data_IF_140485165847
#
_entry.id   IF_140485165847
#
_cell.length_a   1.000
_cell.length_b   1.000
_cell.length_c   1.000
_cell.angle_alpha   90.00
_cell.angle_beta   90.00
_cell.angle_gamma   90.00
#
_symmetry.space_group_name_H-M   'P 1'
#
loop_
_entity.id
_entity.type
_entity.pdbx_description
1 polymer ?
#
# COMPACT_ATOMS: atom_id res chain seq x y z
N UNK A 1 -7.65 5.36 -28.24
CA UNK A 1 -8.64 4.58 -28.62
C UNK A 1 -9.97 5.49 -27.77
N UNK A 2 -11.05 5.79 -28.07
CA UNK A 2 -12.30 6.38 -27.41
C UNK A 2 -13.05 5.12 -27.00
N UNK A 3 -13.05 4.71 -25.77
CA UNK A 3 -13.72 3.51 -25.18
C UNK A 3 -15.13 4.57 -24.57
N UNK A 4 -16.14 4.80 -25.39
CA UNK A 4 -17.49 4.52 -24.63
C UNK A 4 -18.01 3.77 -24.00
N UNK A 5 -18.09 4.62 -22.87
CA UNK A 5 -18.55 3.80 -21.47
C UNK A 5 -20.42 3.74 -21.27
N UNK A 6 -21.40 3.22 -21.05
CA UNK A 6 -22.55 3.54 -20.93
C UNK A 6 -22.33 4.36 -19.30
N UNK A 7 -22.99 5.33 -19.49
CA UNK A 7 -23.97 6.70 -17.89
C UNK A 7 -24.22 5.77 -16.92
N UNK A 8 -24.97 4.71 -17.61
CA UNK A 8 -25.70 3.41 -16.61
C UNK A 8 -24.51 2.95 -15.65
N UNK A 9 -24.86 2.02 -14.35
CA UNK A 9 -24.41 0.87 -13.99
C UNK A 9 -24.40 -0.26 -15.02
N UNK A 10 -23.43 -0.70 -15.28
CA UNK A 10 -23.20 -2.31 -16.26
C UNK A 10 -23.89 -3.40 -15.81
N UNK A 11 -24.01 -4.15 -16.47
CA UNK A 11 -24.86 -5.65 -15.69
C UNK A 11 -23.76 -6.40 -16.33
N UNK A 12 -22.30 -6.01 -16.53
CA UNK A 12 -21.59 -6.63 -16.56
C UNK A 12 -20.35 -6.53 -17.81
N UNK A 13 -18.97 -6.78 -17.88
CA UNK A 13 -18.19 -6.24 -18.96
C UNK A 13 -17.53 -8.03 -19.28
N UNK A 14 -17.62 -7.81 -20.70
CA UNK A 14 -17.36 -8.59 -21.82
C UNK A 14 -15.74 -8.47 -22.21
N UNK A 15 -15.42 -9.92 -22.10
CA UNK A 15 -13.78 -9.33 -22.86
C UNK A 15 -12.84 -8.86 -22.53
N UNK A 16 -12.45 -8.80 -21.03
CA UNK A 16 -11.39 -8.62 -20.90
C UNK A 16 -10.28 -9.42 -19.98
N UNK A 17 -9.37 -8.77 -20.30
CA UNK A 17 -7.90 -9.55 -19.55
C UNK A 17 -7.56 -9.52 -18.53
N UNK A 18 -7.71 -10.30 -17.73
CA UNK A 18 -7.27 -10.17 -16.50
C UNK A 18 -5.92 -11.09 -15.94
N UNK A 19 -5.11 -10.81 -15.20
CA UNK A 19 -4.19 -11.39 -14.89
C UNK A 19 -4.21 -12.57 -14.21
N UNK A 20 -3.15 -14.15 -14.45
CA UNK A 20 -3.14 -15.19 -14.35
C UNK A 20 -3.56 -15.00 -12.79
N UNK A 21 -3.03 -14.55 -12.07
CA UNK A 21 -3.73 -14.86 -10.46
C UNK A 21 -4.60 -15.03 -10.41
N UNK A 22 -5.96 -14.07 -10.64
CA UNK A 22 -7.21 -13.89 -10.49
C UNK A 22 -8.20 -14.92 -11.34
N UNK A 23 -7.19 -15.95 -12.15
CA UNK A 23 -7.80 -16.89 -12.84
C UNK A 23 -8.63 -18.55 -12.28
N UNK A 24 -9.62 -19.05 -12.08
CA UNK A 24 -9.73 -20.29 -11.41
C UNK A 24 -8.75 -21.13 -12.27
N UNK A 25 -8.33 -22.08 -10.84
CA UNK A 25 -7.99 -23.40 -11.68
C UNK A 25 -8.72 -24.22 -12.75
N UNK A 26 -7.52 -24.34 -14.41
CA UNK A 26 -7.98 -24.91 -15.08
C UNK A 26 -9.01 -23.73 -16.13
N UNK A 27 -8.53 -22.43 -16.29
CA UNK A 27 -8.50 -21.11 -16.89
C UNK A 27 -8.13 -21.57 -18.32
N UNK A 28 -9.43 -21.86 -19.52
CA UNK A 28 -8.51 -22.03 -20.92
C UNK A 28 -7.47 -20.92 -21.13
N UNK A 29 -6.73 -21.20 -21.89
CA UNK A 29 -5.31 -21.01 -22.58
C UNK A 29 -5.24 -21.04 -24.07
N UNK A 30 -4.86 -19.96 -24.41
CA UNK A 30 -4.78 -20.01 -26.19
C UNK A 30 -3.45 -19.01 -26.50
N UNK A 31 -2.38 -19.84 -27.42
CA UNK A 31 -1.77 -19.41 -28.11
C UNK A 31 -0.62 -19.17 -26.79
N UNK A 32 -0.49 -19.79 -25.11
CA UNK A 32 0.11 -19.40 -24.32
C UNK A 32 -0.67 -18.26 -23.26
N UNK A 33 -1.45 -17.42 -23.48
CA UNK A 33 -2.17 -16.64 -22.66
C UNK A 33 -3.58 -17.52 -22.26
N UNK A 34 -4.02 -16.55 -21.21
CA UNK A 34 -5.46 -17.17 -20.53
C UNK A 34 -6.08 -16.50 -21.37
N UNK A 35 -7.32 -17.23 -21.75
CA UNK A 35 -8.42 -16.24 -22.67
C UNK A 35 -9.09 -15.18 -21.52
N UNK A 36 -9.68 -14.40 -22.35
CA UNK A 36 -10.35 -13.72 -21.61
C UNK A 36 -11.68 -13.39 -20.72
N UNK A 37 -11.87 -12.47 -20.08
CA UNK A 37 -13.28 -13.49 -19.20
C UNK A 37 -13.95 -12.32 -19.88
N UNK A 38 -15.66 -12.69 -19.05
CA UNK A 38 -16.89 -12.12 -18.80
C UNK A 38 -17.23 -11.75 -17.56
N UNK A 39 -17.54 -11.02 -17.16
CA UNK A 39 -18.31 -10.94 -15.91
C UNK A 39 -19.33 -10.44 -15.82
N UNK A 40 -19.86 -10.88 -14.81
CA UNK A 40 -21.58 -10.39 -14.65
C UNK A 40 -21.52 -9.79 -13.48
N UNK A 41 -22.20 -8.85 -13.48
CA UNK A 41 -22.67 -8.09 -12.25
C UNK A 41 -24.46 -8.04 -11.51
N UNK A 42 -24.37 -8.11 -10.74
CA UNK A 42 -25.85 -7.84 -10.07
C UNK A 42 -26.19 -7.17 -8.75
N UNK A 43 -26.88 -6.37 -8.55
CA UNK A 43 -26.68 -5.54 -7.87
C UNK A 43 -25.45 -4.52 -7.01
N UNK A 44 -24.42 -4.35 -8.13
CA UNK A 44 -23.05 -3.91 -7.99
C UNK A 44 -22.12 -4.99 -7.63
N UNK A 45 -22.26 -6.14 -7.44
CA UNK A 45 -21.34 -7.06 -6.84
C UNK A 45 -21.10 -8.23 -8.43
N UNK A 46 -20.23 -8.58 -8.28
CA UNK A 46 -20.01 -9.47 -9.26
C UNK A 46 -20.88 -10.99 -8.87
N UNK A 47 -21.34 -11.16 -10.01
CA UNK A 47 -22.71 -12.51 -9.89
C UNK A 47 -21.93 -13.75 -10.65
N UNK A 48 -20.66 -13.38 -11.74
CA UNK A 48 -20.07 -14.41 -12.33
C UNK A 48 -19.02 -14.01 -12.90
N UNK A 49 -17.99 -15.20 -13.13
CA UNK A 49 -17.00 -14.70 -13.65
C UNK A 49 -16.74 -16.36 -14.55
N UNK A 50 -16.34 -15.96 -16.10
CA UNK A 50 -16.31 -17.31 -16.99
C UNK A 50 -15.07 -16.97 -18.05
N UNK A 51 -14.66 -17.97 -18.63
CA UNK A 51 -14.16 -17.30 -20.53
C UNK A 51 -14.72 -16.62 -21.04
N UNK A 52 -14.76 -15.91 -21.50
CA UNK A 52 -14.95 -14.51 -22.92
C UNK A 52 -15.47 -15.59 -24.07
N UNK A 53 -17.11 -15.34 -24.18
CA UNK A 53 -18.00 -15.91 -25.30
C UNK A 53 -18.41 -15.00 -26.36
N UNK A 54 -18.33 -14.74 -27.55
CA UNK A 54 -18.37 -13.70 -28.73
C UNK A 54 -19.62 -13.26 -28.71
N UNK A 55 -20.66 -14.49 -28.88
CA UNK A 55 -21.84 -14.40 -28.55
C UNK A 55 -22.69 -13.45 -27.64
N UNK A 56 -22.39 -13.51 -26.60
CA UNK A 56 -22.75 -12.38 -25.16
C UNK A 56 -22.76 -10.56 -25.84
N UNK A 57 -23.92 -10.45 -26.42
CA UNK A 57 -24.85 -9.34 -26.58
C UNK A 57 -25.07 -7.73 -25.61
N UNK A 58 -25.47 -8.68 -24.33
CA UNK A 58 -25.82 -7.85 -23.60
C UNK A 58 -24.65 -7.09 -22.04
N UNK A 59 -23.51 -7.07 -22.49
CA UNK A 59 -22.05 -6.91 -21.45
C UNK A 59 -21.66 -5.76 -22.27
N UNK A 60 -21.33 -4.79 -22.15
CA UNK A 60 -20.16 -3.76 -22.27
C UNK A 60 -19.32 -4.45 -22.62
N UNK A 61 -18.24 -4.87 -24.09
CA UNK A 61 -17.42 -5.15 -24.51
C UNK A 61 -15.77 -4.78 -24.38
N UNK A 62 -15.17 -4.56 -23.28
CA UNK A 62 -13.99 -4.41 -23.02
C UNK A 62 -12.83 -4.48 -24.00
N UNK A 63 -13.35 -5.26 -25.22
CA UNK A 63 -12.19 -5.51 -26.03
C UNK A 63 -10.75 -5.82 -25.74
N UNK A 64 -10.67 -7.34 -25.13
CA UNK A 64 -9.49 -7.23 -24.29
C UNK A 64 -8.65 -6.47 -23.51
N UNK A 65 -8.88 -5.19 -23.07
CA UNK A 65 -8.32 -4.35 -22.32
C UNK A 65 -7.95 -5.39 -21.01
N UNK A 66 -6.77 -4.81 -20.27
CA UNK A 66 -6.11 -5.09 -19.05
C UNK A 66 -6.76 -5.23 -18.01
N UNK A 67 -7.17 -5.43 -17.33
CA UNK A 67 -7.93 -5.08 -15.56
C UNK A 67 -7.59 -5.63 -14.65
N UNK A 68 -7.22 -5.39 -13.86
CA UNK A 68 -7.37 -4.90 -12.08
C UNK A 68 -8.49 -5.14 -11.01
N UNK A 69 -8.94 -5.54 -10.47
CA UNK A 69 -9.48 -5.39 -9.69
C UNK A 69 -8.91 -3.76 -8.63
N UNK A 70 -9.77 -3.71 -7.57
CA UNK A 70 -9.57 -2.31 -6.79
C UNK A 70 -8.18 -2.09 -6.51
N UNK A 71 -7.68 -1.22 -6.61
CA UNK A 71 -6.03 -1.05 -5.86
C UNK A 71 -5.98 -0.65 -4.45
N UNK A 72 -4.97 -1.18 -4.22
CA UNK A 72 -4.37 -0.82 -2.69
C UNK A 72 -3.41 -0.03 -2.49
N UNK A 73 -3.35 0.92 -1.45
CA UNK A 73 -2.09 1.61 -1.13
C UNK A 73 -2.38 1.49 -0.14
N UNK A 74 -1.03 0.60 0.52
CA UNK A 74 -1.04 -0.05 2.06
C UNK A 74 -0.36 1.00 2.59
N UNK A 75 0.18 1.90 2.62
CA UNK A 75 1.27 3.01 3.31
C UNK A 75 1.31 4.19 2.29
N UNK A 76 0.75 5.22 3.36
CA UNK A 76 0.77 6.60 2.94
C UNK A 76 1.32 7.38 3.94
N UNK A 77 1.16 8.91 4.13
CA UNK A 77 1.55 9.49 4.74
C UNK A 77 0.71 11.15 4.83
N UNK A 78 -0.62 10.69 4.72
CA UNK A 78 -1.56 12.13 4.38
C UNK A 78 -1.42 13.42 4.97
N UNK A 79 -0.80 13.45 6.50
CA UNK A 79 -0.72 13.82 7.56
C UNK A 79 0.37 15.32 6.64
N UNK A 80 1.25 14.54 6.10
CA UNK A 80 2.71 15.78 5.57
C UNK A 80 2.83 15.83 3.93
N UNK A 81 1.96 15.44 3.01
CA UNK A 81 2.25 15.16 1.77
C UNK A 81 1.39 16.46 1.40
N UNK A 82 1.87 17.11 0.25
CA UNK A 82 2.15 18.23 -0.59
C UNK A 82 2.88 19.14 0.28
N UNK A 83 3.93 18.70 1.04
CA UNK A 83 4.20 19.76 1.52
C UNK A 83 5.95 20.30 1.12
N UNK A 84 5.94 19.57 0.08
CA UNK A 84 7.46 20.26 -0.46
C UNK A 84 7.67 21.35 -1.05
N UNK A 85 6.87 22.43 -1.08
CA UNK A 85 7.16 23.75 -1.55
C UNK A 85 7.11 24.62 -0.84
N UNK A 86 7.40 24.05 0.70
CA UNK A 86 7.41 24.44 1.78
C UNK A 86 8.73 23.96 2.73
N UNK A 87 8.45 22.68 2.74
CA UNK A 87 9.61 21.81 3.50
C UNK A 87 10.66 21.13 2.44
N UNK A 88 11.33 21.77 2.45
CA UNK A 88 12.69 20.97 1.53
C UNK A 88 13.82 20.92 2.24
N UNK A 89 14.18 19.55 2.81
CA UNK A 89 15.69 19.02 3.50
C UNK A 89 16.86 19.66 2.86
N UNK A 90 17.50 20.48 3.89
CA UNK A 90 19.32 21.12 3.47
C UNK A 90 20.19 19.79 3.10
N UNK A 91 19.37 18.71 3.50
CA UNK A 91 20.66 17.54 3.48
C UNK A 91 19.50 16.41 3.06
N UNK A 92 20.30 15.50 2.57
CA UNK A 92 19.78 14.18 1.86
C UNK A 92 19.75 12.96 2.93
N UNK A 93 19.10 12.28 2.80
CA UNK A 93 18.14 11.03 3.88
C UNK A 93 17.53 11.32 5.32
N UNK A 94 17.38 10.38 5.42
CA UNK A 94 16.07 10.19 6.41
C UNK A 94 16.17 11.22 7.72
N UNK A 95 16.91 11.11 8.31
CA UNK A 95 17.39 12.17 9.49
C UNK A 95 16.52 13.28 9.40
N UNK A 96 17.39 14.17 7.98
CA UNK A 96 17.26 15.08 7.51
C UNK A 96 15.59 15.50 7.06
N UNK A 97 15.23 14.85 6.37
CA UNK A 97 14.14 14.71 6.11
C UNK A 97 12.97 14.95 7.40
N UNK A 98 12.95 14.35 8.81
CA UNK A 98 12.26 14.20 10.12
C UNK A 98 12.75 15.51 10.43
N UNK A 99 13.74 15.94 10.49
CA UNK A 99 14.26 17.27 11.39
C UNK A 99 13.26 18.39 10.16
N UNK A 100 13.40 18.32 9.01
CA UNK A 100 12.54 19.23 8.30
C UNK A 100 10.98 19.48 8.77
N UNK A 101 10.45 17.96 8.72
CA UNK A 101 9.58 17.60 8.84
C UNK A 101 8.98 18.37 10.54
N UNK A 102 9.96 17.84 11.51
CA UNK A 102 9.46 19.05 12.86
C UNK A 102 9.25 20.11 12.53
N UNK A 103 10.28 20.99 11.89
CA UNK A 103 9.51 22.33 11.50
C UNK A 103 8.51 22.95 10.62
N UNK A 104 8.31 22.03 9.83
CA UNK A 104 7.54 22.04 9.10
C UNK A 104 5.61 22.46 10.31
N UNK A 105 5.55 21.05 10.87
CA UNK A 105 4.16 21.20 12.34
C UNK A 105 3.86 22.28 12.35
N UNK A 106 4.75 23.58 12.76
CA UNK A 106 3.95 24.56 13.53
C UNK A 106 2.93 24.82 12.32
N UNK A 107 3.03 24.98 10.86
CA UNK A 107 2.38 25.04 10.22
C UNK A 107 0.84 24.49 9.92
N UNK A 108 0.67 23.01 10.25
CA UNK A 108 -0.56 22.42 10.51
C UNK A 108 -1.33 22.68 11.38
N UNK A 109 -2.80 22.97 10.61
CA UNK A 109 -3.77 23.16 11.65
C UNK A 109 -5.08 22.45 10.22
N UNK A 110 -6.25 22.36 10.75
CA UNK A 110 -6.83 21.51 10.31
C UNK A 110 -7.32 21.99 8.79
N UNK A 111 -7.65 23.00 8.18
CA UNK A 111 -7.72 23.43 6.92
C UNK A 111 -6.50 22.83 6.17
N UNK A 112 -5.24 23.11 6.58
CA UNK A 112 -4.09 22.89 5.73
C UNK A 112 -4.06 21.26 5.46
N UNK A 113 -4.27 20.30 7.01
CA UNK A 113 -4.32 19.01 6.40
C UNK A 113 -5.41 18.43 5.94
N UNK A 114 -6.53 19.01 5.88
CA UNK A 114 -7.66 18.40 5.44
C UNK A 114 -7.79 18.96 3.61
N UNK A 115 -7.27 19.92 3.58
CA UNK A 115 -6.95 20.01 1.89
C UNK A 115 -5.92 19.45 1.20
N UNK A 116 -4.73 19.27 2.20
CA UNK A 116 -3.97 18.41 1.62
C UNK A 116 -4.25 16.81 1.21
N UNK A 117 -5.16 16.22 2.30
CA UNK A 117 -5.55 15.00 2.44
C UNK A 117 -6.20 14.94 1.04
N UNK A 118 -7.41 15.73 1.25
CA UNK A 118 -8.37 15.47 0.46
C UNK A 118 -7.67 15.81 -1.25
N UNK A 119 -6.71 16.00 -1.59
CA UNK A 119 -6.37 16.44 -2.66
C UNK A 119 -5.66 14.87 -2.53
N UNK A 120 -5.19 14.53 -1.96
CA UNK A 120 -3.85 12.87 -2.11
C UNK A 120 -5.25 11.77 -2.48
N UNK A 121 -6.51 12.25 -1.78
CA UNK A 121 -7.74 10.61 -1.66
C UNK A 121 -8.32 11.00 -3.08
N UNK A 122 -8.40 11.90 -3.52
CA UNK A 122 -8.70 12.10 -4.51
C UNK A 122 -7.72 11.81 -6.10
N UNK A 123 -6.28 11.95 -5.97
CA UNK A 123 -5.76 11.45 -6.57
C UNK A 123 -6.19 10.00 -6.27
N UNK A 124 -5.77 9.70 -5.32
CA UNK A 124 -5.96 8.15 -5.51
C UNK A 124 -6.87 7.36 -5.83
N UNK A 125 -7.72 7.79 -5.49
CA UNK A 125 -9.34 7.54 -6.41
C UNK A 125 -9.38 7.57 -7.74
N UNK A 126 -8.75 8.80 -8.40
CA UNK A 126 -8.97 8.84 -9.85
C UNK A 126 -7.82 8.03 -10.52
N UNK A 127 -6.86 7.29 -9.59
CA UNK A 127 -6.21 6.17 -9.96
C UNK A 127 -6.50 4.76 -10.24
N UNK A 128 -8.05 4.76 -9.06
CA UNK A 128 -8.33 3.15 -9.16
C UNK A 128 -7.97 2.50 -7.61
N UNK A 129 -7.40 3.43 -6.53
CA UNK A 129 -7.26 2.60 -5.22
C UNK A 129 -8.63 2.91 -4.37
N UNK A 130 -8.78 1.54 -4.05
CA UNK A 130 -9.83 1.95 -3.29
C UNK A 130 -9.99 1.59 -1.62
N UNK A 131 -8.71 1.27 -1.66
CA UNK A 131 -8.43 0.91 -0.44
C UNK A 131 -6.83 2.15 0.25
N UNK A 132 -7.14 2.82 1.40
CA UNK A 132 -5.48 3.26 1.35
C UNK A 132 -5.40 3.09 2.82
N UNK A 133 -4.26 3.21 3.20
CA UNK A 133 -3.95 2.98 4.65
C UNK A 133 -2.56 4.08 4.86
N UNK A 134 -3.51 5.15 5.75
CA UNK A 134 -2.35 6.51 6.03
C UNK A 134 -1.52 6.58 7.50
N UNK A 135 -0.41 6.65 7.42
CA UNK A 135 0.59 6.69 8.68
C UNK A 135 0.47 8.13 9.40
N UNK A 136 0.21 8.38 10.56
CA UNK A 136 0.25 9.66 10.92
C UNK A 136 0.85 9.83 12.34
N UNK A 137 1.89 10.47 12.08
CA UNK A 137 2.70 10.93 12.88
C UNK A 137 2.43 11.09 14.33
N UNK A 138 2.37 10.80 15.64
CA UNK A 138 2.25 10.65 17.13
C UNK A 138 3.44 10.79 17.77
N UNK A 139 3.40 12.25 18.55
CA UNK A 139 4.22 12.83 19.33
C UNK A 139 4.90 13.00 20.60
N UNK A 140 3.83 12.78 21.19
CA UNK A 140 3.34 12.08 22.57
C UNK A 140 1.99 11.31 22.72
N UNK A 141 1.60 10.74 23.74
CA UNK A 141 0.47 10.12 24.36
C UNK A 141 -0.46 10.06 24.04
N UNK A 142 -0.71 11.34 23.39
CA UNK A 142 -2.29 12.32 22.99
C UNK A 142 -2.19 12.13 21.90
N UNK A 143 -3.56 11.67 21.05
CA UNK A 143 -3.97 12.09 19.55
C UNK A 143 -3.78 13.16 18.87
N UNK A 144 -3.18 13.16 17.95
CA UNK A 144 -2.77 14.77 17.50
C UNK A 144 -3.85 15.22 16.40
N UNK A 145 -3.71 16.63 16.25
CA UNK A 145 -4.69 17.53 15.23
C UNK A 145 -5.08 16.27 13.99
N UNK A 146 -3.61 16.15 13.11
CA UNK A 146 -4.01 15.02 12.19
C UNK A 146 -4.74 13.88 12.34
N UNK A 147 -4.75 13.05 13.16
CA UNK A 147 -5.53 11.99 13.92
C UNK A 147 -6.53 12.13 13.63
N UNK A 148 -7.54 13.63 14.18
CA UNK A 148 -9.13 13.93 14.32
C UNK A 148 -9.29 14.23 12.75
N UNK A 149 -8.39 14.95 11.90
CA UNK A 149 -8.79 15.82 11.12
C UNK A 149 -8.91 14.52 9.56
N UNK A 150 -8.36 13.65 10.28
CA UNK A 150 -7.88 12.82 8.82
C UNK A 150 -8.78 11.57 9.34
N UNK A 151 -10.11 11.72 8.95
CA UNK A 151 -10.86 10.38 9.29
C UNK A 151 -11.45 9.68 8.26
N UNK A 152 -12.30 8.93 8.33
CA UNK A 152 -12.75 7.68 7.24
C UNK A 152 -13.31 8.16 5.95
N UNK A 153 -14.00 9.58 6.71
CA UNK A 153 -14.92 9.79 5.76
C UNK A 153 -14.65 10.91 4.21
N UNK A 154 -13.20 11.08 3.72
CA UNK A 154 -12.47 12.02 3.31
C UNK A 154 -13.01 11.60 1.87
N UNK A 155 -13.46 10.44 1.25
CA UNK A 155 -13.32 10.22 -0.38
C UNK A 155 -15.15 9.08 -0.20
N UNK A 156 -15.99 9.39 -0.96
CA UNK A 156 -16.52 8.44 -1.31
C UNK A 156 -15.65 7.17 -1.97
N UNK A 157 -15.95 6.11 -2.04
CA UNK A 157 -15.34 4.92 -2.26
C UNK A 157 -14.04 4.45 -2.50
N UNK A 158 -13.37 5.01 -1.41
CA UNK A 158 -12.13 4.69 -0.96
C UNK A 158 -12.58 4.53 0.77
N UNK A 159 -11.88 3.41 1.27
CA UNK A 159 -11.58 2.60 2.74
C UNK A 159 -10.30 3.22 3.15
N UNK A 160 -10.13 3.91 3.91
CA UNK A 160 -9.11 5.18 4.69
C UNK A 160 -9.21 4.21 5.84
N UNK A 161 -7.82 3.55 6.24
CA UNK A 161 -7.07 3.01 7.16
C UNK A 161 -5.97 3.93 8.30
N UNK A 162 -6.55 4.20 9.57
CA UNK A 162 -5.03 5.24 9.92
C UNK A 162 -4.39 4.50 11.33
N UNK A 163 -2.74 4.45 10.86
CA UNK A 163 -1.70 3.81 11.72
C UNK A 163 -1.59 5.05 12.59
N UNK A 164 -1.22 5.27 13.96
CA UNK A 164 -0.58 5.75 14.59
C UNK A 164 0.83 5.46 14.70
N UNK A 165 1.49 6.31 14.42
CA UNK A 165 2.97 6.11 13.66
C UNK A 165 3.73 6.57 15.18
N UNK A 166 3.88 5.90 16.17
CA UNK A 166 4.31 6.51 17.57
C UNK A 166 5.76 5.82 17.60
N UNK A 167 7.09 6.96 17.58
CA UNK A 167 8.19 6.78 18.38
C UNK A 167 8.29 5.85 18.92
N UNK A 168 9.03 4.94 18.99
CA UNK A 168 9.12 3.62 20.05
C UNK A 168 9.79 3.51 21.57
N UNK A 169 10.57 4.99 21.71
CA UNK A 169 10.63 5.42 23.14
C UNK A 169 9.42 5.71 23.92
N UNK A 170 7.99 6.08 23.12
CA UNK A 170 6.65 6.53 23.85
C UNK A 170 6.34 4.74 24.58
N UNK A 171 6.95 3.53 24.38
CA UNK A 171 6.52 2.70 24.87
C UNK A 171 7.56 2.04 25.58
N UNK A 172 8.73 3.23 26.07
CA UNK A 172 9.26 2.64 27.22
C UNK A 172 8.42 2.39 28.49
N UNK A 173 8.04 3.12 28.49
CA UNK A 173 6.45 2.98 29.83
C UNK A 173 5.44 2.60 29.45
N UNK A 174 5.22 1.09 30.17
CA UNK A 174 4.18 0.27 29.76
C UNK A 174 2.67 1.07 30.14
N UNK A 175 2.22 1.97 31.15
CA UNK A 175 1.21 2.69 31.30
C UNK A 175 1.04 3.34 30.23
N UNK A 176 1.78 4.57 29.43
CA UNK A 176 1.68 4.95 28.26
C UNK A 176 1.73 3.92 27.42
N UNK A 177 2.07 3.08 26.96
CA UNK A 177 1.63 2.52 26.32
C UNK A 177 0.56 1.63 25.65
N UNK A 178 -0.16 1.49 26.60
CA UNK A 178 -1.27 1.34 27.42
C UNK A 178 -2.33 2.55 26.95
N UNK A 179 -2.29 3.66 27.15
CA UNK A 179 -2.99 4.81 26.96
C UNK A 179 -3.04 5.35 25.69
N UNK A 180 -1.82 4.96 24.81
CA UNK A 180 -1.83 5.12 23.26
C UNK A 180 -2.78 4.03 22.67
N UNK A 181 -2.43 2.41 22.94
CA UNK A 181 -3.47 2.03 22.84
C UNK A 181 -4.43 1.63 22.56
N UNK A 182 -5.07 1.92 23.82
CA UNK A 182 -6.07 2.21 24.14
C UNK A 182 -6.90 3.70 23.47
N UNK A 183 -6.70 4.80 23.66
CA UNK A 183 -6.99 6.14 22.52
C UNK A 183 -6.93 5.41 20.70
N UNK A 184 -6.44 4.47 20.74
CA UNK A 184 -6.46 4.02 18.65
C UNK A 184 -7.20 3.09 19.19
N UNK A 185 -7.45 2.27 20.03
CA UNK A 185 -8.89 1.21 19.97
C UNK A 185 -10.43 2.31 19.72
N UNK A 186 -10.10 3.31 20.90
CA UNK A 186 -11.40 4.07 21.13
C UNK A 186 -11.46 4.67 19.55
N UNK A 187 -10.78 5.27 18.54
CA UNK A 187 -10.78 5.56 17.19
C UNK A 187 -11.44 4.90 15.84
N UNK A 188 -11.83 3.97 16.52
CA UNK A 188 -13.01 2.60 15.22
C UNK A 188 -11.66 1.58 14.79
N UNK A 189 -12.74 1.17 13.40
CA UNK A 189 -12.59 0.00 13.58
C UNK A 189 -11.04 -0.29 12.43
N UNK A 190 -11.20 0.87 11.47
CA UNK A 190 -9.87 0.69 10.75
C UNK A 190 -8.58 1.87 11.40
N UNK A 191 -8.73 1.71 12.73
CA UNK A 191 -7.50 2.28 12.93
C UNK A 191 -6.52 0.97 13.77
N UNK A 192 -5.15 1.14 13.72
CA UNK A 192 -4.29 0.62 13.68
C UNK A 192 -3.13 0.76 14.62
N UNK A 193 -2.40 0.23 15.63
CA UNK A 193 -1.25 0.98 16.29
C UNK A 193 0.18 0.63 15.26
N UNK A 194 1.01 1.71 14.82
CA UNK A 194 2.27 1.39 14.74
C UNK A 194 3.16 1.93 15.31
N UNK A 195 4.50 1.77 15.07
CA UNK A 195 5.58 2.14 15.50
C UNK A 195 6.95 2.66 14.82
N UNK A 196 7.51 3.87 14.92
CA UNK A 196 8.89 3.97 14.27
C UNK A 196 10.10 3.10 14.98
N UNK A 197 10.76 1.86 14.43
CA UNK A 197 11.36 0.82 14.78
C UNK A 197 12.82 1.00 14.39
N UNK A 198 13.96 2.19 14.90
CA UNK A 198 15.28 2.38 13.71
C UNK A 198 16.15 1.91 15.15
N UNK A 199 17.34 1.56 14.50
CA UNK A 199 18.59 1.47 15.44
C UNK A 199 18.84 3.10 16.26
N UNK A 200 18.63 4.01 15.79
CA UNK A 200 18.88 5.48 16.84
C UNK A 200 17.65 4.99 17.69
N UNK A 201 16.62 4.49 18.01
CA UNK A 201 15.84 4.57 19.02
C UNK A 201 15.41 3.26 19.61
N UNK A 202 16.03 2.12 19.27
CA UNK A 202 15.87 0.64 19.70
C UNK A 202 15.60 0.42 21.11
N UNK A 203 15.18 -0.40 21.48
CA UNK A 203 14.66 -0.96 22.99
C UNK A 203 13.72 -1.87 22.77
N UNK A 204 14.21 -2.72 23.30
CA UNK A 204 13.60 -4.25 23.22
C UNK A 204 12.38 -4.25 24.19
N UNK A 205 12.61 -3.34 25.15
CA UNK A 205 11.48 -3.46 26.44
C UNK A 205 10.38 -2.61 25.81
N UNK A 206 10.40 -1.55 25.14
CA UNK A 206 9.60 -0.94 24.39
C UNK A 206 8.60 -1.52 23.11
N UNK A 207 9.76 -2.23 22.60
CA UNK A 207 9.31 -3.56 21.85
C UNK A 207 8.39 -4.47 22.26
N UNK A 208 8.55 -4.47 23.43
CA UNK A 208 7.46 -5.67 23.90
C UNK A 208 6.47 -5.31 24.24
N UNK A 209 6.25 -3.72 25.04
CA UNK A 209 5.48 -2.86 25.30
C UNK A 209 4.57 -2.63 24.90
N UNK A 210 5.18 -2.59 23.01
CA UNK A 210 3.90 -2.29 21.97
C UNK A 210 3.13 -3.48 21.69
N UNK A 211 3.88 -4.67 21.84
CA UNK A 211 3.43 -6.06 21.63
C UNK A 211 2.11 -5.92 22.44
N UNK A 212 2.12 -6.02 23.59
CA UNK A 212 1.46 -6.25 24.61
C UNK A 212 0.38 -5.23 24.82
N UNK A 213 1.02 -4.61 24.65
CA UNK A 213 -0.69 -3.48 24.78
C UNK A 213 -1.70 -3.13 23.20
N UNK A 214 -1.10 -3.63 22.12
CA UNK A 214 -1.43 -4.20 20.60
C UNK A 214 -2.36 -5.65 21.43
N UNK A 215 -1.81 -6.40 21.68
CA UNK A 215 -2.58 -7.54 21.81
C UNK A 215 -3.72 -7.48 22.98
N UNK A 216 -3.58 -6.78 24.36
CA UNK A 216 -4.79 -6.19 25.04
C UNK A 216 -5.75 -5.40 24.18
N UNK A 217 -5.87 -5.19 23.81
CA UNK A 217 -6.57 -3.66 23.58
C UNK A 217 -7.20 -4.30 21.42
N UNK A 218 -6.48 -5.85 21.41
CA UNK A 218 -6.92 -6.19 20.19
C UNK A 218 -6.38 -5.82 18.77
N UNK A 219 -5.46 -4.84 18.98
CA UNK A 219 -5.28 -3.98 17.20
C UNK A 219 -4.28 -4.84 16.93
N UNK A 220 -4.44 -5.02 15.21
CA UNK A 220 -3.80 -4.72 14.22
C UNK A 220 -2.49 -4.00 14.24
N UNK A 221 -1.22 -4.37 14.12
CA UNK A 221 -0.19 -3.55 14.19
C UNK A 221 0.31 -3.14 12.98
N UNK A 222 0.69 -2.00 12.16
CA UNK A 222 1.69 -1.98 10.97
C UNK A 222 2.82 -0.62 11.69
N UNK A 223 4.17 -1.66 10.94
CA UNK A 223 5.37 -0.95 11.91
C UNK A 223 6.19 -0.45 10.92
N UNK A 224 6.89 0.82 10.69
CA UNK A 224 8.08 1.40 10.21
C UNK A 224 9.56 0.63 11.01
N UNK A 225 9.66 -0.05 10.27
CA UNK A 225 10.75 -1.31 11.10
C UNK A 225 12.32 -1.43 10.02
N UNK A 226 12.89 -0.92 10.86
CA UNK A 226 14.86 -1.33 10.07
C UNK A 226 14.86 -0.48 9.03
N UNK A 227 14.25 0.87 8.58
CA UNK A 227 14.35 1.63 7.63
C UNK A 227 15.73 2.36 7.62
N UNK A 228 16.45 1.47 7.34
CA UNK A 228 18.10 2.16 7.24
C UNK A 228 19.23 0.63 6.58
N UNK A 229 20.29 1.22 6.13
CA UNK A 229 21.51 0.41 5.69
C UNK A 229 21.98 -0.11 7.11
N UNK A 230 21.59 -0.09 7.91
CA UNK A 230 22.70 -0.63 8.83
C UNK A 230 22.34 -1.95 9.57
N UNK A 231 23.66 -3.17 9.16
CA UNK A 231 23.57 -4.37 9.30
C UNK A 231 23.31 -4.77 11.01
N UNK A 232 23.56 -4.12 11.64
CA UNK A 232 23.35 -3.36 13.23
C UNK A 232 21.46 -3.58 13.87
N UNK A 233 20.90 -3.06 12.42
CA UNK A 233 19.06 -3.25 13.17
C UNK A 233 18.48 -4.34 13.55
N UNK A 234 18.00 -4.34 14.28
CA UNK A 234 17.67 -5.48 15.34
C UNK A 234 15.84 -5.74 15.15
N UNK A 235 14.87 -4.41 14.38
CA UNK A 235 14.01 -4.53 14.79
C UNK A 235 13.08 -5.76 14.57
N UNK A 236 13.24 -6.62 12.67
CA UNK A 236 12.42 -7.63 11.88
C UNK A 236 13.39 -8.67 12.80
N UNK A 237 14.91 -8.93 12.91
CA UNK A 237 15.18 -10.28 13.72
C UNK A 237 14.71 -10.05 15.17
N UNK A 238 14.22 -9.40 16.30
CA UNK A 238 13.52 -9.45 17.40
C UNK A 238 12.05 -9.94 17.23
N UNK A 239 11.29 -8.94 16.23
CA UNK A 239 9.94 -9.30 16.16
C UNK A 239 9.40 -10.80 15.71
N UNK A 240 10.91 -11.39 14.89
CA UNK A 240 10.55 -12.92 14.34
C UNK A 240 10.79 -14.09 15.28
N UNK A 241 12.01 -13.46 16.00
CA UNK A 241 12.11 -14.42 17.44
C UNK A 241 11.01 -14.04 18.94
N UNK A 242 10.43 -13.17 18.89
CA UNK A 242 9.35 -12.69 19.87
C UNK A 242 8.26 -13.56 19.77
N UNK A 243 7.46 -13.42 17.94
CA UNK A 243 6.11 -14.49 17.64
C UNK A 243 6.75 -15.56 17.65
N UNK A 244 7.63 -16.41 17.25
CA UNK A 244 8.18 -17.76 17.72
C UNK A 244 7.92 -18.26 19.08
N UNK A 245 8.04 -17.36 20.21
CA UNK A 245 7.78 -17.69 21.03
C UNK A 245 6.46 -17.18 21.67
N UNK A 246 5.94 -16.21 21.14
CA UNK A 246 4.83 -15.62 21.98
C UNK A 246 3.49 -15.85 20.73
N UNK A 247 2.60 -15.69 21.17
CA UNK A 247 0.80 -15.84 20.27
C UNK A 247 0.59 -14.17 20.19
N UNK A 248 0.61 -13.94 19.41
CA UNK A 248 0.04 -12.77 18.51
C UNK A 248 -1.22 -12.96 17.66
N UNK A 249 -2.46 -12.52 18.21
CA UNK A 249 -3.77 -12.75 17.41
C UNK A 249 -3.96 -12.18 15.96
N UNK A 250 -3.38 -10.81 16.18
CA UNK A 250 -3.28 -9.56 15.34
C UNK A 250 -3.11 -9.70 13.72
N UNK A 251 -2.89 -8.85 12.87
CA UNK A 251 -2.55 -8.96 11.63
C UNK A 251 -1.09 -7.80 11.98
N UNK A 252 0.01 -8.14 11.62
CA UNK A 252 1.17 -7.12 11.44
C UNK A 252 1.53 -7.20 10.35
N UNK A 253 1.71 -5.69 9.62
CA UNK A 253 2.54 -5.22 8.50
C UNK A 253 3.61 -4.53 8.78
N UNK A 254 4.96 -5.21 8.02
CA UNK A 254 5.80 -4.53 8.39
C UNK A 254 6.36 -3.91 7.31
N UNK A 255 6.81 -2.45 7.25
CA UNK A 255 7.33 -1.68 6.25
C UNK A 255 8.41 -1.22 6.35
N UNK A 256 9.23 -1.34 5.06
CA UNK A 256 10.33 -0.98 4.78
C UNK A 256 11.66 -2.18 4.84
N UNK A 257 11.92 -2.57 5.78
CA UNK A 257 12.71 -3.70 6.49
C UNK A 257 14.16 -4.14 5.14
N UNK A 258 14.27 -2.53 5.17
CA UNK A 258 15.45 -2.87 4.27
C UNK A 258 17.09 -3.34 4.42
N UNK A 259 17.04 -2.89 5.83
CA UNK A 259 18.10 -2.82 6.47
C UNK A 259 18.60 -4.61 6.28
N UNK A 260 17.83 -5.42 6.36
CA UNK A 260 18.32 -7.11 5.90
C UNK A 260 19.26 -7.23 4.82
N UNK A 261 19.01 -6.38 3.96
CA UNK A 261 19.88 -6.31 2.57
C UNK A 261 21.42 -5.83 2.37
N UNK A 262 21.44 -5.31 4.13
CA UNK A 262 23.00 -4.88 4.24
C UNK A 262 23.44 -6.11 5.15
N UNK A 263 22.49 -7.18 5.38
CA UNK A 263 23.19 -8.10 6.43
C UNK A 263 23.49 -9.02 5.44
N UNK A 264 23.79 -10.52 6.26
CA UNK A 264 23.95 -11.53 5.29
C UNK A 264 22.65 -12.39 5.11
N UNK A 265 23.00 -13.15 3.70
CA UNK A 265 21.47 -13.64 3.06
C UNK A 265 21.18 -14.56 4.35
N UNK A 266 21.81 -15.47 4.90
CA UNK A 266 21.45 -16.74 5.79
C UNK A 266 20.51 -15.74 6.53
N UNK A 267 21.04 -14.95 7.31
CA UNK A 267 19.97 -14.67 8.59
C UNK A 267 18.81 -13.67 7.68
N UNK A 268 18.62 -13.00 6.51
CA UNK A 268 17.58 -12.93 6.16
C UNK A 268 16.70 -13.81 5.77
N UNK A 269 17.10 -14.86 5.16
CA UNK A 269 16.30 -16.33 4.80
C UNK A 269 15.54 -16.89 6.33
N UNK A 270 16.53 -17.00 7.60
CA UNK A 270 15.85 -17.49 8.79
C UNK A 270 14.84 -16.18 9.65
N UNK A 271 15.02 -15.00 9.59
CA UNK A 271 14.20 -14.44 9.58
C UNK A 271 12.93 -14.48 8.60
N UNK A 272 13.14 -14.94 7.86
CA UNK A 272 11.05 -14.50 7.25
C UNK A 272 11.08 -16.45 6.76
N UNK A 273 11.61 -16.82 7.08
CA UNK A 273 11.58 -18.21 7.40
C UNK A 273 10.62 -18.70 9.14
N UNK A 274 10.76 -17.50 9.66
CA UNK A 274 9.92 -17.33 11.38
C UNK A 274 8.84 -16.72 10.57
N UNK A 275 8.93 -15.54 10.16
CA UNK A 275 7.48 -14.77 9.88
C UNK A 275 7.08 -15.45 9.15
N UNK A 276 7.33 -15.83 8.02
CA UNK A 276 6.22 -16.59 7.36
C UNK A 276 5.42 -17.36 7.81
N UNK A 277 5.38 -18.38 9.12
CA UNK A 277 4.54 -18.98 9.65
C UNK A 277 3.86 -18.49 10.56
N UNK A 278 3.80 -16.86 10.56
CA UNK A 278 2.98 -15.80 11.39
C UNK A 278 2.19 -14.99 10.38
N UNK A 279 1.23 -14.36 11.19
CA UNK A 279 0.43 -13.25 10.22
C UNK A 279 1.33 -12.12 10.29
N UNK A 280 1.83 -12.04 9.21
CA UNK A 280 2.78 -11.34 9.13
C UNK A 280 2.85 -11.23 7.36
N UNK A 281 2.88 -9.65 6.85
CA UNK A 281 3.01 -9.21 5.23
C UNK A 281 4.10 -7.80 5.70
N UNK A 282 4.86 -7.98 4.33
CA UNK A 282 6.05 -7.36 4.36
C UNK A 282 5.53 -5.87 3.18
N UNK A 283 5.55 -5.06 3.64
CA UNK A 283 5.48 -3.71 2.47
C UNK A 283 6.60 -3.22 2.20
N UNK A 284 7.02 -3.37 1.09
CA UNK A 284 7.78 -2.50 0.56
C UNK A 284 8.12 -1.36 -0.20
N UNK A 285 8.70 -0.25 0.15
CA UNK A 285 8.52 1.27 -0.14
C UNK A 285 9.69 1.34 -1.10
N UNK A 286 9.52 1.16 -2.93
CA UNK A 286 11.17 1.34 -3.34
C UNK A 286 10.93 2.48 -3.88
N UNK A 287 10.16 3.35 -4.08
CA UNK A 287 10.21 5.21 -4.12
C UNK A 287 11.22 5.79 -3.14
N UNK A 288 10.49 5.77 -1.94
CA UNK A 288 11.34 6.26 -1.06
C UNK A 288 12.57 6.06 -0.63
N UNK A 289 12.69 4.59 -0.27
CA UNK A 289 13.88 3.72 0.29
C UNK A 289 14.87 4.02 -0.74
N UNK A 290 14.86 4.12 -1.95
CA UNK A 290 15.54 4.61 -3.25
C UNK A 290 16.42 5.81 -2.82
N UNK A 291 15.33 6.87 -2.72
CA UNK A 291 15.70 8.57 -2.25
C UNK A 291 16.00 8.71 -1.33
N UNK A 292 16.23 8.13 -0.21
CA UNK A 292 16.32 8.11 1.62
C UNK A 292 18.19 7.35 1.71
N UNK A 293 17.73 5.81 1.27
CA UNK A 293 19.07 4.70 1.74
C UNK A 293 20.10 5.02 0.82
N UNK A 294 21.19 5.31 1.49
CA UNK A 294 22.78 5.17 0.79
C UNK A 294 22.86 6.88 0.12
N UNK A 295 21.84 7.68 0.72
CA UNK A 295 21.84 9.04 0.08
C UNK A 295 22.94 10.25 0.53
N UNK A 296 23.52 10.79 -0.30
CA UNK A 296 24.96 11.47 -0.41
C UNK A 296 25.27 12.52 -0.90
N UNK A 297 24.84 13.53 -0.74
CA UNK A 297 25.25 14.63 -1.45
C UNK A 297 26.59 14.98 -2.45
N UNK A 298 26.22 15.17 -3.84
CA UNK A 298 27.05 14.96 -4.87
C UNK A 298 27.49 13.45 -4.96
N UNK A 299 26.89 12.68 -4.96
CA UNK A 299 27.39 11.30 -5.03
C UNK A 299 26.30 10.20 -5.40
N UNK A 300 25.89 9.74 -6.45
CA UNK A 300 24.95 8.67 -6.32
C UNK A 300 25.58 7.59 -6.07
N UNK A 301 23.95 7.22 -5.00
CA UNK A 301 24.19 5.92 -3.99
C UNK A 301 24.54 4.89 -4.72
N UNK A 302 25.48 3.91 -3.82
CA UNK A 302 25.86 2.90 -4.20
C UNK A 302 25.21 1.53 -3.85
N UNK A 303 24.33 1.18 -3.31
CA UNK A 303 23.52 0.44 -2.04
C UNK A 303 22.05 0.73 -2.81
N UNK A 304 21.15 0.28 -2.85
CA UNK A 304 19.96 -0.08 -3.05
C UNK A 304 18.88 0.08 -2.00
N UNK A 305 19.45 -0.20 -0.71
CA UNK A 305 18.15 0.21 0.57
C UNK A 305 17.12 -0.28 -0.07
N UNK A 306 16.53 -1.34 -0.47
CA UNK A 306 15.10 -1.83 -0.57
C UNK A 306 14.89 -3.01 0.09
N UNK A 307 13.67 -3.65 0.25
CA UNK A 307 13.07 -4.55 1.23
C UNK A 307 13.77 -5.55 -0.10
N UNK A 308 13.96 -7.21 0.98
CA UNK A 308 14.12 -8.21 -0.04
C UNK A 308 12.83 -9.12 -0.27
N UNK A 309 12.09 -8.07 -1.11
CA UNK A 309 10.95 -8.76 -1.88
C UNK A 309 10.76 -10.41 -2.28
N UNK A 310 11.65 -10.80 -3.04
CA UNK A 310 11.50 -11.68 -3.90
C UNK A 310 11.68 -13.22 -2.48
N UNK A 311 12.84 -12.53 -1.67
CA UNK A 311 13.26 -13.79 -0.75
C UNK A 311 11.91 -13.87 0.69
N UNK A 312 11.49 -13.08 0.59
CA UNK A 312 10.29 -12.73 1.21
C UNK A 312 8.91 -13.76 0.73
N UNK A 313 8.76 -13.50 -0.72
CA UNK A 313 7.96 -14.28 -1.59
C UNK A 313 8.21 -15.57 -1.64
N UNK A 314 9.35 -16.21 -1.72
CA UNK A 314 10.03 -17.30 -1.76
C UNK A 314 9.84 -18.43 -0.49
N UNK A 315 9.64 -17.41 0.49
CA UNK A 315 9.33 -17.92 2.23
C UNK A 315 7.98 -18.16 2.33
N UNK A 316 6.95 -17.22 1.44
CA UNK A 316 5.99 -17.40 1.75
C UNK A 316 4.64 -16.25 2.45
N UNK A 317 5.88 -15.39 2.56
CA UNK A 317 5.26 -14.07 3.26
C UNK A 317 4.59 -13.45 2.24
N UNK A 318 3.39 -12.50 2.62
CA UNK A 318 2.32 -11.51 1.73
C UNK A 318 3.54 -10.25 1.75
N UNK A 319 3.29 -10.10 0.44
CA UNK A 319 4.34 -8.50 0.32
C UNK A 319 3.33 -7.65 -0.62
N UNK A 320 3.12 -6.01 -0.10
CA UNK A 320 2.52 -5.47 -0.87
C UNK A 320 3.48 -4.03 -1.31
N UNK A 321 3.18 -3.41 -1.90
CA UNK A 321 3.76 -2.21 -2.86
C UNK A 321 3.16 -1.01 -2.70
N UNK A 322 3.90 -0.23 -1.91
CA UNK A 322 2.90 0.94 -1.06
C UNK A 322 4.21 2.58 -1.85
N UNK A 323 3.35 3.44 -1.98
CA UNK A 323 3.94 5.03 -2.45
C UNK A 323 5.25 5.29 -1.59
N UNK A 324 4.47 5.35 -0.12
CA UNK A 324 5.10 5.61 0.86
C UNK A 324 4.80 7.48 0.94
N UNK A 325 5.79 8.39 1.18
CA UNK A 325 5.58 10.31 1.22
C UNK A 325 5.59 10.46 -0.65
N UNK A 326 4.92 11.11 -0.84
CA UNK A 326 4.23 12.01 -1.75
C UNK A 326 4.21 13.91 -1.61
N UNK A 327 5.49 14.25 -2.30
CA UNK A 327 5.38 15.04 -2.49
C UNK A 327 5.70 16.38 -1.29
N UNK A 328 6.66 15.53 -0.24
CA UNK A 328 7.25 16.35 0.83
C UNK A 328 8.63 16.05 1.20
N UNK A 329 9.01 16.27 2.38
CA UNK A 329 10.43 15.90 2.65
C UNK A 329 11.35 14.30 2.32
N UNK A 330 10.41 14.10 2.51
CA UNK A 330 10.98 12.35 2.44
C UNK A 330 11.00 11.91 0.98
N UNK A 331 10.16 12.38 -0.31
CA UNK A 331 10.00 12.20 -1.13
C UNK A 331 9.28 13.40 -2.14
N UNK A 332 10.38 14.12 -2.87
CA UNK A 332 9.67 15.78 -3.22
C UNK A 332 8.61 15.13 -4.77
N UNK A 333 8.28 13.77 -5.04
CA UNK A 333 7.87 13.44 -6.33
C UNK A 333 6.55 12.43 -5.71
N UNK A 334 5.97 11.87 -6.54
CA UNK A 334 4.70 10.84 -6.46
C UNK A 334 3.34 11.38 -6.95
N UNK A 335 2.25 10.78 -7.08
CA UNK A 335 1.03 10.79 -7.54
C UNK A 335 0.14 10.45 -7.02
N UNK A 336 0.05 9.05 -6.04
CA UNK A 336 -0.76 8.28 -5.29
C UNK A 336 -1.25 7.59 -6.28
N UNK A 337 -0.38 6.63 -7.11
CA UNK A 337 -0.54 5.67 -8.41
C UNK A 337 0.16 4.77 -7.71
N UNK A 338 -0.65 3.41 -7.78
CA UNK A 338 0.14 2.55 -7.38
C UNK A 338 0.70 1.61 -8.74
N UNK A 339 0.42 2.34 -10.06
CA UNK A 339 1.38 1.69 -10.63
C UNK A 339 3.11 2.55 -11.17
N UNK A 340 3.03 3.93 -10.89
CA UNK A 340 4.34 4.46 -10.35
C UNK A 340 4.84 3.73 -9.55
N UNK A 341 4.34 3.28 -8.12
CA UNK A 341 5.52 2.38 -7.69
C UNK A 341 5.58 0.88 -8.20
N UNK A 342 4.78 0.01 -8.88
CA UNK A 342 4.95 -1.04 -9.58
C UNK A 342 6.17 -0.61 -11.13
N UNK A 343 5.85 0.30 -11.17
CA UNK A 343 7.14 0.92 -12.71
C UNK A 343 8.69 1.03 -11.87
N UNK A 344 8.67 1.63 -10.92
CA UNK A 344 9.44 1.62 -9.62
C UNK A 344 10.17 0.40 -9.59
N UNK A 345 9.32 -0.40 -8.68
CA UNK A 345 9.26 -1.67 -8.16
C UNK A 345 10.05 -2.43 -9.53
N UNK A 346 9.60 -2.87 -10.50
CA UNK A 346 9.89 -3.52 -11.81
C UNK A 346 11.80 -3.42 -12.05
N UNK A 347 11.70 -2.22 -11.79
CA UNK A 347 13.62 -1.98 -12.36
C UNK A 347 14.29 -2.20 -10.97
N UNK A 348 13.65 -1.29 -9.77
CA UNK A 348 14.71 -1.89 -8.86
C UNK A 348 14.92 -3.04 -7.96
N UNK A 349 13.80 -3.79 -7.86
CA UNK A 349 13.63 -5.24 -7.47
C UNK A 349 13.70 -6.16 -8.63
N UNK A 350 13.99 -5.87 -10.05
CA UNK A 350 14.31 -7.09 -11.47
C UNK A 350 13.24 -7.62 -11.00
N UNK A 351 12.08 -7.02 -11.24
CA UNK A 351 10.80 -8.09 -11.12
C UNK A 351 10.12 -8.82 -12.65
N UNK A 352 9.97 -9.99 -12.81
CA UNK A 352 9.48 -10.24 -14.08
C UNK A 352 7.93 -10.58 -13.62
N UNK A 353 7.28 -11.05 -15.19
CA UNK A 353 6.38 -11.23 -15.32
C UNK A 353 5.22 -10.55 -14.22
N UNK A 354 5.56 -9.12 -14.48
CA UNK A 354 4.58 -7.88 -13.97
C UNK A 354 3.08 -7.99 -13.77
N UNK A 355 2.56 -8.34 -15.30
CA UNK A 355 1.17 -8.05 -15.19
C UNK A 355 0.73 -9.78 -14.48
N UNK A 356 1.39 -10.61 -15.32
CA UNK A 356 0.56 -12.05 -14.57
C UNK A 356 0.73 -12.37 -13.32
N UNK A 357 1.96 -11.54 -12.53
CA UNK A 357 1.78 -12.09 -11.21
C UNK A 357 2.12 -11.38 -10.25
N UNK A 358 2.94 -10.08 -10.67
CA UNK A 358 3.41 -9.25 -9.77
C UNK A 358 2.17 -8.03 -9.37
N UNK A 359 1.31 -7.90 -10.07
CA UNK A 359 -0.03 -6.92 -10.00
C UNK A 359 -0.90 -6.82 -8.55
N UNK A 360 -0.37 -8.11 -8.36
CA UNK A 360 -1.04 -8.86 -6.66
C UNK A 360 -0.51 -7.73 -5.90
N UNK A 361 0.91 -7.56 -6.10
CA UNK A 361 1.66 -6.40 -4.75
C UNK A 361 0.72 -5.15 -4.84
N UNK A 362 -0.32 -4.51 -5.43
CA UNK A 362 -0.64 -3.53 -5.90
C UNK A 362 -2.01 -3.41 -5.15
N UNK A 363 -2.89 -4.99 -5.49
CA UNK A 363 -4.30 -4.90 -5.09
C UNK A 363 -4.74 -6.21 -4.21
N UNK A 364 -3.84 -6.72 -3.41
CA UNK A 364 -3.98 -7.89 -2.71
C UNK A 364 -4.56 -7.06 -1.06
N UNK A 365 -6.17 -7.03 -0.95
CA UNK A 365 -6.73 -6.85 0.18
C UNK A 365 -6.39 -7.51 1.35
N UNK A 366 -6.17 -8.82 1.30
CA UNK A 366 -6.19 -9.57 2.49
C UNK A 366 -4.75 -9.89 3.00
N UNK A 367 -3.38 -9.64 1.77
CA UNK A 367 -2.74 -9.58 2.27
C UNK A 367 -2.07 -8.28 3.72
N UNK A 368 -3.04 -6.99 2.98
CA UNK A 368 -3.15 -5.59 3.46
C UNK A 368 -3.55 -5.93 5.00
N UNK A 369 -4.72 -6.60 5.01
CA UNK A 369 -5.58 -6.74 6.30
C UNK A 369 -6.07 -8.02 7.23
N UNK A 370 -5.13 -9.32 6.27
CA UNK A 370 -5.25 -10.18 7.25
C UNK A 370 -6.57 -10.59 7.67
N UNK A 371 -7.54 -9.97 7.00
CA UNK A 371 -8.86 -10.90 6.54
C UNK A 371 -8.75 -11.71 5.23
N UNK A 372 -9.58 -13.57 5.79
CA UNK A 372 -9.47 -14.30 4.59
C UNK A 372 -10.91 -14.34 4.31
N UNK A 373 -11.93 -13.61 4.51
CA UNK A 373 -13.20 -13.15 4.15
C UNK A 373 -13.83 -12.69 2.37
N UNK A 374 -13.89 -13.23 1.81
CA UNK A 374 -14.04 -12.98 0.44
C UNK A 374 -12.43 -12.49 -0.29
N UNK A 375 -11.63 -13.76 -0.04
CA UNK A 375 -10.42 -13.70 -0.04
C UNK A 375 -9.94 -13.55 -1.39
N UNK A 376 -11.16 -13.91 -2.56
CA UNK A 376 -10.57 -13.60 -4.02
C UNK A 376 -11.72 -12.12 -4.30
N UNK A 377 -10.56 -11.40 -4.85
CA UNK A 377 -11.70 -9.91 -5.08
C UNK A 377 -12.68 -9.97 -6.35
N UNK A 378 -12.80 -10.97 -7.06
CA UNK A 378 -13.64 -11.39 -8.13
C UNK A 378 -14.74 -12.23 -7.81
N UNK A 379 -14.78 -13.10 -7.31
CA UNK A 379 -15.59 -13.93 -6.41
C UNK A 379 -17.11 -13.66 -6.28
N UNK A 380 -17.86 -14.51 -6.76
CA UNK A 380 -19.51 -14.08 -6.42
C UNK A 380 -19.39 -12.95 -5.43
N UNK A 381 -20.45 -12.49 -5.00
CA UNK A 381 -20.34 -11.40 -3.87
C UNK A 381 -19.73 -10.02 -3.75
N UNK A 382 -18.75 -10.32 -4.12
CA UNK A 382 -17.58 -9.31 -4.27
C UNK A 382 -17.96 -8.17 -4.94
N UNK A 383 -17.59 -7.23 -4.35
CA UNK A 383 -17.93 -5.48 -5.23
C UNK A 383 -17.63 -5.91 -6.46
N UNK A 384 -17.96 -5.45 -7.45
CA UNK A 384 -18.23 -4.79 -8.74
C UNK A 384 -17.04 -3.97 -8.64
N UNK A 385 -15.88 -3.82 -8.38
CA UNK A 385 -14.50 -2.78 -8.89
C UNK A 385 -13.59 -3.17 -9.53
N UNK A 386 -13.18 -2.63 -10.42
CA UNK A 386 -12.07 -3.33 -11.45
C UNK A 386 -11.38 -1.45 -11.91
N UNK A 387 -10.48 -1.76 -12.16
CA UNK A 387 -9.88 -0.58 -13.18
C UNK A 387 -9.21 -1.43 -13.74
N UNK A 388 -9.69 -0.77 -15.30
CA UNK A 388 -8.96 -0.71 -16.71
C UNK A 388 -8.17 -0.10 -17.68
N UNK A 389 -7.70 -0.60 -17.81
CA UNK A 389 -6.03 -0.01 -18.50
C UNK A 389 -6.22 0.22 -20.31
N UNK A 390 -6.91 1.37 -20.73
CA UNK A 390 -6.82 0.90 -22.32
C UNK A 390 -5.84 1.72 -23.02
N UNK A 391 -5.46 1.18 -24.60
CA UNK A 391 -4.17 1.18 -25.18
C UNK A 391 -3.03 1.00 -24.20
N UNK A 392 -2.80 -0.46 -23.40
CA UNK A 392 -1.80 -0.68 -23.31
C UNK A 392 -1.50 -2.16 -22.62
N UNK A 393 -0.72 -3.35 -23.00
CA UNK A 393 -0.56 -4.47 -23.03
C UNK A 393 0.28 -5.14 -22.16
N UNK A 394 0.75 -6.25 -21.81
CA UNK A 394 0.94 -7.03 -20.69
C UNK A 394 2.67 -6.38 -21.09
N UNK A 395 3.16 -6.08 -21.70
CA UNK A 395 4.58 -6.03 -22.11
C UNK A 395 4.78 -4.29 -22.08
N UNK A 396 4.02 -3.58 -22.16
CA UNK A 396 4.14 -2.21 -21.68
C UNK A 396 3.86 -1.90 -20.63
N UNK A 397 2.78 -2.14 -19.76
CA UNK A 397 1.74 -1.83 -18.49
C UNK A 397 3.34 -2.74 -17.60
N UNK A 398 3.48 -2.14 -16.64
CA UNK A 398 2.91 -0.48 -15.96
C UNK A 398 3.34 0.85 -16.63
N UNK A 399 4.36 0.81 -17.99
CA UNK A 399 4.66 2.24 -17.98
C UNK A 399 3.80 2.73 -18.70
N UNK A 400 2.90 2.36 -19.53
CA UNK A 400 2.22 3.04 -20.88
C UNK A 400 0.57 2.85 -20.24
N UNK A 401 0.65 3.14 -19.14
CA UNK A 401 -1.02 2.98 -18.58
C UNK A 401 -1.45 3.72 -17.67
N UNK A 402 -1.29 5.52 -18.19
CA UNK A 402 -1.61 6.33 -17.78
C UNK A 402 -3.64 6.64 -17.85
N UNK A 403 -3.73 6.39 -19.14
CA UNK A 403 -5.36 6.34 -19.26
C UNK A 403 -6.18 5.09 -18.43
N UNK A 404 -7.03 4.98 -17.64
CA UNK A 404 -7.46 4.74 -16.86
C UNK A 404 -9.66 4.64 -16.97
N UNK A 405 -10.07 3.52 -17.11
CA UNK A 405 -11.57 3.73 -16.43
C UNK A 405 -11.54 2.48 -15.02
N UNK A 406 -11.92 3.78 -14.42
CA UNK A 406 -12.49 3.13 -12.94
C UNK A 406 -13.75 3.09 -12.49
N UNK A 407 -13.99 1.64 -12.61
CA UNK A 407 -15.30 1.37 -12.25
C UNK A 407 -15.94 0.38 -10.52
N UNK A 408 -16.53 1.20 -10.46
CA UNK A 408 -16.82 1.24 -8.54
C UNK A 408 -18.43 0.46 -9.14
N UNK A 409 -19.14 -0.72 -8.03
CA UNK A 409 -20.13 -1.15 -8.21
C UNK A 409 -20.69 -1.17 -9.41
N UNK A 410 -20.18 -1.41 -10.34
CA UNK A 410 -20.37 -1.31 -12.27
C UNK A 410 -20.67 -0.40 -12.49
N UNK A 411 -20.20 0.93 -12.06
CA UNK A 411 -20.50 2.01 -12.37
C UNK A 411 -19.30 2.32 -12.83
N UNK A 412 -18.96 3.82 -13.88
CA UNK A 412 -18.10 4.06 -14.07
C UNK A 412 -17.78 4.81 -13.10
N UNK A 413 -16.72 5.81 -12.49
CA UNK A 413 -16.63 6.61 -11.17
C UNK A 413 -15.64 7.83 -11.67
N UNK A 414 -14.32 6.97 -12.61
CA UNK A 414 -13.37 8.03 -13.09
C UNK A 414 -12.87 7.39 -14.46
N UNK A 415 -12.69 8.35 -15.27
CA UNK A 415 -11.87 8.40 -16.68
C UNK A 415 -10.80 9.30 -16.80
N UNK A 416 -9.76 8.49 -16.72
CA UNK A 416 -8.20 9.31 -17.38
C UNK A 416 -8.03 9.08 -18.92
N UNK A 417 -7.75 10.05 -19.64
CA UNK A 417 -7.04 9.86 -21.01
C UNK A 417 -5.69 10.15 -21.13
N UNK A 418 -4.68 9.59 -21.75
CA UNK A 418 -3.65 10.01 -21.90
C UNK A 418 -2.62 11.15 -21.81
N UNK A 419 -3.95 12.45 -21.71
CA UNK A 419 -3.55 13.96 -21.87
C UNK A 419 -4.03 14.41 -20.64
N UNK A 420 -4.64 13.86 -19.80
CA UNK A 420 -5.80 13.80 -19.09
C UNK A 420 -4.84 14.55 -17.33
N UNK A 421 -4.53 15.79 -16.94
CA UNK A 421 -3.74 16.02 -15.87
C UNK A 421 -4.57 15.37 -14.68
N UNK A 422 -3.65 15.40 -13.49
CA UNK A 422 -4.95 14.72 -12.27
C UNK A 422 -5.75 15.87 -11.69
N UNK A 423 -6.70 15.59 -11.05
CA UNK A 423 -7.62 17.05 -10.77
C UNK A 423 -7.65 17.31 -9.33
N UNK A 424 -7.45 19.01 -9.81
CA UNK A 424 -6.65 19.74 -8.77
C UNK A 424 -7.55 20.50 -8.06
N UNK A 425 -7.94 20.47 -6.73
CA UNK A 425 -9.17 20.67 -5.94
C UNK A 425 -8.91 22.30 -5.63
N UNK A 426 -9.70 22.97 -6.52
CA UNK A 426 -9.64 24.74 -6.51
C UNK A 426 -9.93 25.59 -4.74
#
# INVERSE_FOLDING_TARGET
>A
MNFPVPDSPLSGIANVRLPAWLLPAGWPFQAGEPVTADLRFEAGQIASMTPYQPEQDDLWNAQGVLALPGLTEPHAHLDKTFTIGRSRPSQPGLLAAIETLHQDRQHWNAEDLQQRARQAVAWAAANGVTRMRTHIDWFDATPPLAWTELGEQMQPGITLERVALVPLGLFADSETADRIAHAVAQSGNHCLLGGFIHSSNWDPAAMSNLMQSAARWKLNLDLHIDEELSPVAHGLSWLADYLSKNMFSGHICCSHGCALASGSEQQALQIFHLLATQRVTLIALPMTNLLLQDAVTGRTPRQRGITLLKEAQAAGIPVLLGCDNVQDAFCPAGSYDPLDTLACALFALQLDNVFDQQSQLICDVVALTGEVQNAHPLAPGSEATLVLFPGTDRLTWPLHSAARLVFHHGRLTHQRTWNQELPHES
#
